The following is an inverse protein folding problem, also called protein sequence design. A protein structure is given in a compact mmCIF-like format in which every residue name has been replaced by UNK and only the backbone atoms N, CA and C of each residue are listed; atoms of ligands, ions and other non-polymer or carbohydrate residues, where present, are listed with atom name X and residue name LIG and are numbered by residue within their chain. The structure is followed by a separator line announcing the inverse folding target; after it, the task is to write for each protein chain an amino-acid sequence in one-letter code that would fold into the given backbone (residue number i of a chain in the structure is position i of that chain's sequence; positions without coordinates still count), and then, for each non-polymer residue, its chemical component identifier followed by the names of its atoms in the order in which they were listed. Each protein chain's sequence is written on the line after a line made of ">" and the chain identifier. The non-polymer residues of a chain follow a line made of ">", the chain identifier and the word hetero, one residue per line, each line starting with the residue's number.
data_IF_658185053473
#
_entry.id   IF_658185053473
#
_cell.length_a   1.000
_cell.length_b   1.000
_cell.length_c   1.000
_cell.angle_alpha   90.00
_cell.angle_beta   90.00
_cell.angle_gamma   90.00
#
_symmetry.space_group_name_H-M   'P 1'
#
loop_
_entity.id
_entity.type
_entity.pdbx_description
1 polymer ?
#
# COMPACT_ATOMS: atom_id res chain seq x y z
N UNK A 1 -66.40 13.54 -71.87
CA UNK A 1 -65.73 12.46 -71.92
C UNK A 1 -64.31 12.08 -71.81
N UNK A 2 -64.00 11.64 -71.09
CA UNK A 2 -62.02 10.83 -70.58
C UNK A 2 -61.32 12.24 -71.07
N UNK A 3 -60.73 13.03 -70.33
CA UNK A 3 -59.05 12.91 -69.17
C UNK A 3 -58.90 11.53 -70.40
N UNK A 4 -57.76 12.40 -71.03
CA UNK A 4 -56.06 12.15 -71.24
C UNK A 4 -55.52 13.23 -70.60
N UNK A 5 -54.74 12.45 -69.56
CA UNK A 5 -54.16 12.35 -68.55
C UNK A 5 -52.21 12.81 -68.63
N UNK A 6 -51.60 13.75 -68.09
CA UNK A 6 -50.54 13.78 -69.00
C UNK A 6 -49.43 13.29 -67.72
N UNK A 7 -48.99 11.54 -68.26
CA UNK A 7 -48.15 11.26 -67.83
C UNK A 7 -46.19 11.72 -67.44
N UNK A 8 -46.45 12.57 -67.39
CA UNK A 8 -45.72 13.58 -66.61
C UNK A 8 -44.97 14.26 -64.90
N UNK A 9 -45.40 13.43 -64.36
CA UNK A 9 -45.20 14.38 -62.62
C UNK A 9 -45.31 12.98 -61.75
N UNK A 10 -45.18 11.93 -61.95
CA UNK A 10 -44.87 11.07 -61.09
C UNK A 10 -43.19 10.32 -60.89
N UNK A 11 -42.13 11.08 -61.98
CA UNK A 11 -41.01 10.35 -61.75
C UNK A 11 -40.19 11.05 -60.69
N UNK A 12 -40.74 12.49 -60.53
CA UNK A 12 -39.99 13.33 -59.49
C UNK A 12 -40.31 13.56 -58.12
N UNK A 13 -41.68 13.32 -57.89
CA UNK A 13 -41.99 12.85 -56.17
C UNK A 13 -41.42 12.02 -55.84
N UNK A 14 -41.60 10.82 -56.22
CA UNK A 14 -41.14 9.73 -56.21
C UNK A 14 -39.03 9.64 -55.46
N UNK A 15 -38.62 10.46 -56.33
CA UNK A 15 -37.05 10.89 -55.79
C UNK A 15 -37.21 11.79 -54.61
N UNK A 16 -38.26 12.77 -54.86
CA UNK A 16 -38.16 13.71 -52.89
C UNK A 16 -38.24 12.62 -52.60
N UNK A 17 -39.42 12.06 -52.27
CA UNK A 17 -39.95 10.52 -51.30
C UNK A 17 -38.31 9.84 -50.92
N UNK A 18 -37.75 9.31 -51.96
CA UNK A 18 -36.64 8.31 -51.21
C UNK A 18 -35.56 9.59 -50.71
N UNK A 19 -35.19 10.65 -50.98
CA UNK A 19 -34.09 11.07 -51.05
C UNK A 19 -34.59 11.71 -49.62
N UNK A 20 -35.70 12.30 -48.96
CA UNK A 20 -36.08 12.88 -47.80
C UNK A 20 -35.92 11.36 -46.51
N UNK A 21 -36.30 10.20 -47.16
CA UNK A 21 -36.17 8.87 -46.53
C UNK A 21 -34.52 8.78 -45.90
N UNK A 22 -33.89 8.61 -47.02
CA UNK A 22 -32.56 8.48 -46.81
C UNK A 22 -31.69 9.62 -45.96
N UNK A 23 -32.13 10.85 -45.82
CA UNK A 23 -31.67 11.99 -45.07
C UNK A 23 -32.45 11.53 -43.54
N UNK A 24 -33.48 10.86 -43.44
CA UNK A 24 -33.77 10.96 -42.46
C UNK A 24 -33.70 9.71 -41.46
N UNK A 25 -32.86 8.33 -42.50
CA UNK A 25 -32.04 7.16 -41.31
C UNK A 25 -30.48 7.97 -41.54
N UNK A 26 -29.82 8.84 -42.05
CA UNK A 26 -28.58 9.14 -41.73
C UNK A 26 -29.11 9.66 -40.13
N UNK A 27 -29.80 10.82 -40.09
CA UNK A 27 -29.87 11.05 -38.78
C UNK A 27 -30.11 10.56 -37.62
N UNK A 28 -30.52 9.26 -37.93
CA UNK A 28 -30.53 8.35 -36.94
C UNK A 28 -29.17 7.64 -36.64
N UNK A 29 -28.18 7.28 -37.36
CA UNK A 29 -26.99 7.20 -37.33
C UNK A 29 -26.30 8.21 -36.28
N UNK A 30 -26.26 9.23 -36.48
CA UNK A 30 -25.96 10.49 -35.85
C UNK A 30 -25.84 10.43 -34.57
N UNK A 31 -27.10 9.80 -33.99
CA UNK A 31 -27.75 10.11 -32.39
C UNK A 31 -26.67 8.77 -31.47
N UNK A 32 -26.38 7.56 -32.47
CA UNK A 32 -24.97 6.78 -31.80
C UNK A 32 -23.59 6.89 -32.06
N UNK A 33 -23.26 8.08 -32.54
CA UNK A 33 -21.93 8.32 -32.54
C UNK A 33 -21.31 9.50 -31.84
N UNK A 34 -21.99 10.43 -31.58
CA UNK A 34 -21.91 11.73 -30.61
C UNK A 34 -21.82 11.29 -29.34
N UNK A 35 -22.19 10.01 -28.75
CA UNK A 35 -21.44 9.88 -27.19
C UNK A 35 -19.77 9.64 -27.04
N UNK A 36 -19.31 9.10 -27.53
CA UNK A 36 -17.83 8.77 -28.28
C UNK A 36 -17.27 9.73 -28.52
N UNK A 37 -17.41 10.57 -29.29
CA UNK A 37 -16.82 12.41 -29.50
C UNK A 37 -17.37 13.31 -27.93
N UNK A 38 -18.19 12.88 -27.17
CA UNK A 38 -17.98 13.44 -25.88
C UNK A 38 -17.20 12.93 -24.71
N UNK A 39 -17.21 11.70 -24.87
CA UNK A 39 -15.60 11.19 -23.82
C UNK A 39 -14.88 11.48 -24.06
N UNK A 40 -14.37 11.86 -25.03
CA UNK A 40 -12.86 12.42 -25.58
C UNK A 40 -12.41 13.77 -25.13
N UNK A 41 -13.11 14.41 -25.03
CA UNK A 41 -13.62 15.89 -24.98
C UNK A 41 -13.69 16.70 -23.34
N UNK A 42 -14.38 15.07 -22.33
CA UNK A 42 -14.19 15.27 -21.17
C UNK A 42 -13.01 14.68 -20.84
N UNK A 43 -12.29 13.78 -21.25
CA UNK A 43 -11.10 13.43 -21.34
C UNK A 43 -9.35 14.05 -21.19
N UNK A 44 -10.10 15.25 -22.39
CA UNK A 44 -9.07 16.41 -22.70
C UNK A 44 -8.93 17.43 -21.58
N UNK A 45 -10.28 17.29 -20.52
CA UNK A 45 -10.08 18.51 -19.63
C UNK A 45 -9.46 18.24 -18.30
N UNK A 46 -9.35 17.03 -18.20
CA UNK A 46 -8.83 16.77 -17.10
C UNK A 46 -7.03 16.46 -17.47
N UNK A 47 -6.20 17.49 -17.87
CA UNK A 47 -5.33 17.74 -17.56
C UNK A 47 -5.00 18.57 -16.58
N UNK A 48 -5.54 18.01 -15.74
CA UNK A 48 -5.05 17.92 -14.26
C UNK A 48 -3.38 17.45 -13.91
N UNK A 49 -2.53 17.84 -13.04
CA UNK A 49 -1.19 17.64 -12.99
C UNK A 49 -0.56 16.13 -12.50
N UNK A 50 0.45 15.62 -13.36
CA UNK A 50 0.74 14.60 -12.94
C UNK A 50 0.97 14.11 -11.58
N UNK A 51 0.87 12.57 -10.83
CA UNK A 51 1.36 12.36 -9.45
C UNK A 51 0.05 12.80 -8.34
N UNK A 52 -0.73 12.72 -8.41
CA UNK A 52 -1.60 12.91 -7.40
C UNK A 52 -3.70 12.50 -7.36
N UNK A 53 -2.93 10.67 -7.12
CA UNK A 53 -4.43 10.33 -7.02
C UNK A 53 -3.99 9.21 -5.71
N UNK A 54 -2.53 9.48 -5.22
CA UNK A 54 -1.91 9.01 -4.24
C UNK A 54 -2.15 9.40 -2.92
N UNK A 55 -2.42 11.23 -3.02
CA UNK A 55 -2.29 11.92 -1.98
C UNK A 55 -3.12 12.36 -0.88
N UNK A 56 -4.31 11.44 -1.20
CA UNK A 56 -5.39 11.90 -0.56
C UNK A 56 -5.58 10.50 0.86
N UNK A 57 -4.51 10.15 0.85
CA UNK A 57 -4.28 8.52 1.76
C UNK A 57 -3.20 8.69 2.54
N UNK A 58 -1.97 9.95 2.25
CA UNK A 58 -0.90 10.74 2.65
C UNK A 58 -1.03 11.95 3.65
N UNK A 59 -2.23 11.74 4.80
CA UNK A 59 -1.37 12.15 6.05
C UNK A 59 -0.41 11.68 6.90
N UNK A 60 0.65 12.00 6.30
CA UNK A 60 1.61 12.17 7.28
C UNK A 60 1.85 11.80 8.30
N UNK A 61 2.29 10.53 8.36
CA UNK A 61 2.60 9.70 9.29
C UNK A 61 4.04 9.80 9.08
N UNK A 62 4.59 10.81 9.35
CA UNK A 62 6.33 10.81 9.01
C UNK A 62 6.56 9.15 9.86
N UNK A 63 6.64 8.36 9.05
CA UNK A 63 7.52 7.02 10.27
C UNK A 63 8.76 7.45 10.20
N UNK A 64 9.34 8.21 11.35
CA UNK A 64 10.24 8.34 12.06
C UNK A 64 11.45 7.06 11.23
N UNK A 65 12.68 7.46 11.13
CA UNK A 65 13.59 6.20 10.39
C UNK A 65 13.74 5.42 11.84
N UNK A 66 13.06 3.84 11.06
CA UNK A 66 13.46 2.97 12.27
C UNK A 66 14.65 2.71 12.39
N UNK A 67 14.85 3.35 13.81
CA UNK A 67 16.11 2.97 14.06
C UNK A 67 15.74 1.80 15.43
N UNK A 68 16.93 0.91 14.68
CA UNK A 68 16.62 -0.35 15.66
C UNK A 68 16.86 -0.01 17.73
N UNK A 69 16.04 -0.81 18.23
CA UNK A 69 15.80 -0.42 19.53
C UNK A 69 16.22 -1.14 20.24
N UNK A 70 17.00 -1.13 21.52
CA UNK A 70 17.62 -2.13 22.21
C UNK A 70 16.42 -2.79 23.42
N UNK A 71 16.64 -4.03 23.23
CA UNK A 71 15.51 -4.79 24.70
C UNK A 71 15.55 -4.26 25.61
N UNK A 72 14.80 -3.71 25.98
CA UNK A 72 15.33 -2.90 27.68
C UNK A 72 15.00 -3.93 28.68
N UNK A 73 14.60 -4.93 28.53
CA UNK A 73 14.89 -6.13 29.31
C UNK A 73 16.06 -6.83 29.34
N UNK A 74 17.44 -6.92 28.37
CA UNK A 74 18.29 -7.44 28.01
C UNK A 74 19.19 -6.39 28.87
N UNK A 75 18.94 -5.23 28.26
CA UNK A 75 19.64 -3.82 28.52
C UNK A 75 19.99 -3.83 30.55
N UNK A 76 18.38 -4.28 31.49
CA UNK A 76 18.50 -4.50 32.65
C UNK A 76 19.23 -5.76 33.44
N UNK A 77 19.43 -6.72 32.22
CA UNK A 77 19.82 -7.72 32.78
C UNK A 77 21.89 -8.29 32.38
N UNK A 78 21.99 -7.51 31.75
CA UNK A 78 23.17 -7.65 30.82
C UNK A 78 23.94 -6.77 30.77
N UNK A 79 25.63 -6.21 30.96
CA UNK A 79 26.00 -5.17 31.02
C UNK A 79 27.33 -5.65 30.37
N UNK A 80 28.08 -4.90 29.54
CA UNK A 80 29.12 -4.79 28.91
C UNK A 80 30.42 -4.49 29.83
N UNK A 81 31.31 -5.02 30.03
CA UNK A 81 32.30 -4.39 30.26
C UNK A 81 33.26 -3.65 29.62
N UNK A 82 34.47 -2.95 30.12
CA UNK A 82 35.49 -2.09 28.64
C UNK A 82 36.04 -2.97 28.20
N UNK A 83 36.76 -4.24 28.40
CA UNK A 83 37.07 -5.45 27.74
C UNK A 83 36.27 -5.62 26.40
N UNK A 84 34.78 -5.54 26.89
CA UNK A 84 33.84 -5.92 25.68
C UNK A 84 33.14 -7.47 26.11
N UNK A 85 33.40 -8.00 27.23
CA UNK A 85 32.89 -9.44 27.64
C UNK A 85 31.62 -8.75 28.53
N UNK A 86 30.41 -9.94 28.08
CA UNK A 86 29.09 -9.82 28.36
C UNK A 86 28.83 -10.57 30.01
N UNK A 87 28.80 -9.56 31.01
CA UNK A 87 28.59 -9.63 32.52
C UNK A 87 26.65 -10.20 32.52
N UNK A 88 26.63 -11.22 33.57
CA UNK A 88 25.04 -11.67 34.19
C UNK A 88 25.50 -11.77 35.57
N UNK A 89 24.06 -11.90 35.91
CA UNK A 89 24.01 -12.63 37.84
C UNK A 89 23.48 -13.90 36.96
N UNK A 90 23.61 -14.78 38.28
CA UNK A 90 22.98 -16.01 38.33
C UNK A 90 22.27 -15.93 38.55
N UNK A 91 21.26 -17.00 38.49
CA UNK A 91 19.65 -17.41 38.54
C UNK A 91 19.62 -18.02 40.28
N UNK A 92 18.69 -18.23 40.51
CA UNK A 92 18.36 -19.00 42.09
C UNK A 92 18.43 -18.39 43.05
N UNK A 93 18.57 -17.31 43.63
CA UNK A 93 19.01 -16.47 44.25
C UNK A 93 18.41 -16.58 45.44
N UNK A 94 16.71 -15.98 44.67
CA UNK A 94 15.70 -15.48 45.84
C UNK A 94 15.16 -16.13 46.16
N UNK A 95 14.15 -17.37 45.72
CA UNK A 95 13.03 -18.41 46.00
C UNK A 95 13.77 -19.08 45.82
N UNK A 96 12.95 -19.86 47.38
CA UNK A 96 14.03 -21.25 48.27
C UNK A 96 15.47 -20.88 48.34
N UNK A 97 15.78 -19.86 48.69
CA UNK A 97 17.35 -19.76 49.09
C UNK A 97 17.84 -19.91 50.30
N UNK A 98 16.20 -20.68 51.39
CA UNK A 98 16.77 -21.24 52.58
C UNK A 98 17.49 -22.70 52.24
N UNK A 99 16.92 -23.37 51.35
CA UNK A 99 16.80 -25.02 50.91
C UNK A 99 18.46 -25.22 50.41
N UNK A 100 19.08 -24.39 50.23
CA UNK A 100 20.47 -24.11 49.77
C UNK A 100 21.68 -24.14 50.91
N UNK A 101 22.62 -24.86 50.14
CA UNK A 101 23.63 -25.13 50.98
C UNK A 101 24.35 -23.74 50.91
N UNK A 102 24.96 -23.44 52.43
CA UNK A 102 26.11 -22.02 52.34
C UNK A 102 27.19 -21.71 50.84
N UNK A 103 27.50 -23.05 50.38
CA UNK A 103 28.60 -23.02 49.47
C UNK A 103 28.01 -22.59 48.13
N UNK A 104 26.85 -23.64 48.09
CA UNK A 104 25.96 -22.76 46.25
C UNK A 104 25.28 -21.84 46.77
N UNK A 105 24.67 -20.83 47.71
CA UNK A 105 24.71 -19.68 47.66
C UNK A 105 26.17 -18.33 47.72
N UNK A 106 26.73 -18.88 48.19
CA UNK A 106 27.88 -18.41 47.56
C UNK A 106 28.82 -18.46 46.60
N UNK A 107 28.73 -19.50 45.67
CA UNK A 107 28.40 -19.63 44.27
C UNK A 107 27.79 -18.67 43.52
N UNK A 108 26.18 -18.70 44.03
CA UNK A 108 25.46 -17.88 43.19
C UNK A 108 25.64 -16.35 43.29
N UNK A 109 26.16 -15.75 44.65
CA UNK A 109 25.93 -14.46 44.37
C UNK A 109 27.33 -14.19 43.38
N UNK A 110 28.49 -14.52 43.03
CA UNK A 110 29.41 -14.17 42.36
C UNK A 110 28.52 -13.67 40.75
N UNK A 111 29.73 -12.83 40.21
CA UNK A 111 28.95 -12.54 38.53
C UNK A 111 29.70 -13.18 37.95
N UNK A 112 29.24 -13.67 37.05
CA UNK A 112 29.32 -14.86 35.79
C UNK A 112 29.81 -14.18 34.41
N UNK A 113 30.16 -14.62 33.24
CA UNK A 113 30.00 -14.64 31.48
C UNK A 113 29.20 -14.78 31.46
N UNK A 114 28.55 -14.54 30.23
CA UNK A 114 28.15 -15.47 29.53
C UNK A 114 28.56 -16.24 28.61
N UNK A 115 28.00 -17.26 29.10
CA UNK A 115 29.03 -18.59 27.50
C UNK A 115 28.83 -18.33 26.30
N UNK A 116 29.58 -18.42 25.35
CA UNK A 116 30.05 -18.07 24.33
C UNK A 116 28.89 -18.31 23.29
N UNK A 117 28.40 -19.13 23.37
CA UNK A 117 26.97 -20.14 22.61
C UNK A 117 25.97 -18.95 22.43
N UNK A 118 25.72 -17.74 23.60
CA UNK A 118 24.93 -16.99 23.78
C UNK A 118 25.12 -15.92 23.37
N UNK A 119 26.44 -15.50 22.51
CA UNK A 119 26.75 -13.94 22.84
C UNK A 119 26.23 -13.49 21.74
N UNK A 120 26.08 -14.12 20.36
CA UNK A 120 25.37 -13.71 19.13
C UNK A 120 24.13 -13.18 19.08
N UNK A 121 23.28 -13.62 20.43
CA UNK A 121 22.27 -13.47 20.27
C UNK A 121 22.01 -12.56 20.99
N UNK A 122 22.37 -12.18 22.07
CA UNK A 122 22.45 -10.76 23.22
C UNK A 122 23.44 -9.57 22.83
N UNK A 123 24.25 -9.86 21.94
CA UNK A 123 24.76 -8.69 20.84
C UNK A 123 23.87 -8.00 19.95
N UNK A 124 22.82 -9.17 19.50
CA UNK A 124 21.78 -8.42 18.98
C UNK A 124 20.76 -7.82 19.41
N UNK A 125 20.85 -8.14 20.81
CA UNK A 125 19.73 -7.33 21.51
C UNK A 125 20.00 -6.19 21.93
N UNK A 126 20.89 -5.97 22.33
CA UNK A 126 22.41 -4.81 22.92
C UNK A 126 22.43 -3.37 21.83
N UNK A 127 22.47 -4.18 20.69
CA UNK A 127 23.05 -3.34 19.25
C UNK A 127 24.32 -2.62 19.84
N UNK A 128 24.89 -3.57 20.31
CA UNK A 128 26.54 -3.28 20.61
C UNK A 128 27.36 -3.80 20.05
#
# INVERSE_FOLDING_TARGET
>A
MKSLINFSKVSWEWLVIVAKLVKSLAALLQICTKPWLYLTKIASQLKLQPGLMNLTIIQKEEVPMPKMKTKSAAAKRFKVTKTGKIKRKHAYTSHLAPNKTTKQKRQLRKVGVVHETQLKTIKALLQD
#
